data_IF_952288902774
#
_entry.id   IF_952288902774
#
_cell.length_a   1.000
_cell.length_b   1.000
_cell.length_c   1.000
_cell.angle_alpha   90.00
_cell.angle_beta   90.00
_cell.angle_gamma   90.00
#
_symmetry.space_group_name_H-M   'P 1'
#
loop_
_entity.id
_entity.type
_entity.pdbx_description
1 polymer ?
#
# COMPACT_ATOMS: atom_id res chain seq x y z
N UNK A 1 2.59 -21.40 -13.90
CA UNK A 1 1.28 -22.25 -14.20
C UNK A 1 0.75 -21.56 -15.77
N UNK A 2 -0.03 -22.31 -16.48
CA UNK A 2 -0.49 -22.49 -17.47
C UNK A 2 -2.54 -21.90 -17.77
N UNK A 3 -2.62 -21.22 -18.37
CA UNK A 3 -4.03 -20.39 -18.89
C UNK A 3 -4.66 -22.29 -18.51
N UNK A 4 -4.19 -23.36 -19.27
CA UNK A 4 -5.22 -24.63 -18.80
C UNK A 4 -5.10 -25.29 -17.86
N UNK A 5 -3.84 -25.03 -17.54
CA UNK A 5 -4.14 -25.46 -15.50
C UNK A 5 -4.96 -24.48 -14.99
N UNK A 6 -4.93 -23.33 -14.94
CA UNK A 6 -5.69 -22.35 -14.51
C UNK A 6 -7.55 -22.69 -14.59
N UNK A 7 -7.40 -22.68 -15.84
CA UNK A 7 -9.17 -23.12 -16.63
C UNK A 7 -9.73 -24.42 -15.86
N UNK A 8 -8.37 -25.81 -15.54
CA UNK A 8 -9.10 -27.27 -14.89
C UNK A 8 -9.09 -26.67 -13.66
N UNK A 9 -8.42 -25.61 -13.07
CA UNK A 9 -8.46 -25.56 -11.52
C UNK A 9 -9.84 -24.74 -11.38
N UNK A 10 -10.16 -23.80 -11.93
CA UNK A 10 -11.46 -22.98 -11.93
C UNK A 10 -12.81 -23.66 -12.75
N UNK A 11 -12.62 -24.77 -13.02
CA UNK A 11 -13.48 -25.41 -13.88
C UNK A 11 -14.44 -24.71 -15.05
N UNK A 12 -13.48 -23.88 -15.72
CA UNK A 12 -13.76 -23.46 -17.22
C UNK A 12 -13.18 -22.96 -18.10
N UNK A 13 -13.48 -23.50 -19.28
CA UNK A 13 -12.73 -23.89 -20.45
C UNK A 13 -11.45 -22.81 -20.99
N UNK A 14 -10.26 -23.56 -21.15
CA UNK A 14 -9.13 -22.61 -21.53
C UNK A 14 -9.56 -21.78 -22.66
N UNK A 15 -10.36 -22.01 -23.76
CA UNK A 15 -10.79 -21.18 -24.80
C UNK A 15 -11.19 -19.70 -24.36
N UNK A 16 -12.19 -20.00 -23.32
CA UNK A 16 -12.90 -18.97 -22.03
C UNK A 16 -11.38 -17.81 -21.89
N UNK A 17 -10.79 -18.54 -20.77
CA UNK A 17 -9.86 -17.87 -20.29
C UNK A 17 -9.05 -16.84 -21.64
N UNK A 18 -8.89 -17.27 -22.73
CA UNK A 18 -8.00 -17.20 -23.53
C UNK A 18 -8.84 -16.21 -24.71
N UNK A 19 -9.62 -16.15 -24.98
CA UNK A 19 -11.09 -15.36 -25.47
C UNK A 19 -11.07 -13.94 -24.47
N UNK A 20 -10.98 -13.81 -22.93
CA UNK A 20 -11.11 -13.04 -22.06
C UNK A 20 -9.86 -12.12 -21.72
N UNK A 21 -8.84 -12.84 -21.96
CA UNK A 21 -7.68 -12.12 -21.42
C UNK A 21 -5.97 -12.44 -22.65
N UNK A 22 -6.49 -13.12 -23.35
CA UNK A 22 -5.72 -12.88 -24.55
C UNK A 22 -4.61 -14.14 -24.31
N UNK A 23 -3.60 -13.56 -23.10
CA UNK A 23 -2.59 -14.66 -22.79
C UNK A 23 -2.45 -14.23 -21.57
N UNK A 24 -1.59 -14.68 -20.94
CA UNK A 24 -0.73 -15.32 -19.55
C UNK A 24 -0.48 -13.97 -19.17
N UNK A 25 -0.02 -13.13 -19.42
CA UNK A 25 0.40 -11.71 -19.09
C UNK A 25 -0.89 -11.05 -19.20
N UNK A 26 -1.95 -10.96 -20.24
CA UNK A 26 -3.31 -9.96 -20.26
C UNK A 26 -4.10 -10.69 -19.07
N UNK A 27 -3.91 -11.50 -18.73
CA UNK A 27 -4.11 -11.94 -17.14
C UNK A 27 -3.98 -11.84 -16.58
N UNK A 28 -2.44 -11.63 -16.54
CA UNK A 28 -1.88 -11.08 -15.14
C UNK A 28 -2.20 -9.17 -14.98
N UNK A 29 -2.19 -8.43 -15.87
CA UNK A 29 -2.27 -7.34 -15.74
C UNK A 29 -4.33 -6.95 -15.74
N UNK A 30 -5.15 -7.93 -15.66
CA UNK A 30 -6.23 -7.84 -15.47
C UNK A 30 -6.67 -8.10 -13.97
N UNK A 31 -6.08 -9.47 -13.45
CA UNK A 31 -5.83 -10.03 -12.01
C UNK A 31 -5.37 -8.62 -11.20
N UNK A 32 -4.29 -8.06 -11.51
CA UNK A 32 -3.41 -6.97 -10.40
C UNK A 32 -4.29 -5.78 -11.01
N UNK A 33 -4.80 -5.42 -12.09
CA UNK A 33 -6.00 -4.30 -12.28
C UNK A 33 -6.78 -4.09 -11.27
N UNK A 34 -7.49 -5.71 -10.83
CA UNK A 34 -8.77 -5.93 -9.90
C UNK A 34 -8.24 -5.82 -8.74
N UNK A 35 -7.08 -6.28 -8.03
CA UNK A 35 -6.70 -6.40 -6.81
C UNK A 35 -6.83 -4.94 -6.62
N UNK A 36 -5.25 -4.09 -7.04
CA UNK A 36 -5.34 -2.97 -6.77
C UNK A 36 -6.12 -2.02 -6.62
N UNK A 37 -7.06 -1.92 -7.73
CA UNK A 37 -8.42 -1.13 -7.27
C UNK A 37 -9.30 -0.90 -6.06
N UNK A 38 -9.00 -1.72 -4.99
CA UNK A 38 -9.00 -1.65 -4.02
C UNK A 38 -8.16 -0.58 -3.20
N UNK A 39 -6.79 -1.11 -3.00
CA UNK A 39 -6.09 -0.15 -2.52
C UNK A 39 -6.15 1.15 -2.87
N UNK A 40 -6.34 2.01 -4.52
CA UNK A 40 -6.55 3.08 -4.72
C UNK A 40 -7.81 3.47 -4.25
N UNK A 41 -8.89 2.50 -4.61
CA UNK A 41 -10.38 2.99 -3.74
C UNK A 41 -10.22 3.85 -2.51
N UNK A 42 -9.57 2.83 -1.35
CA UNK A 42 -9.05 3.42 -0.30
C UNK A 42 -8.30 4.40 0.26
N UNK A 43 -7.31 4.34 -0.67
CA UNK A 43 -6.36 6.57 -0.63
C UNK A 43 -7.52 7.05 -1.36
N UNK A 44 -8.22 6.54 -2.30
CA UNK A 44 -8.70 8.09 -3.37
C UNK A 44 -9.92 8.39 -2.14
N UNK A 45 -10.61 7.40 -1.49
CA UNK A 45 -11.89 7.75 -0.33
C UNK A 45 -11.31 8.78 0.78
N UNK A 46 -10.16 8.45 1.49
CA UNK A 46 -9.60 8.80 2.44
C UNK A 46 -8.83 10.25 1.81
N UNK A 47 -8.48 10.42 0.94
CA UNK A 47 -7.96 11.44 0.36
C UNK A 47 -9.31 12.31 -0.25
N UNK A 48 -10.43 11.68 -0.31
CA UNK A 48 -11.64 12.64 -0.90
C UNK A 48 -12.85 13.04 0.69
N UNK A 49 -12.17 12.45 1.74
CA UNK A 49 -13.31 12.94 2.38
C UNK A 49 -13.09 14.36 3.25
N UNK A 50 -14.05 15.09 2.91
CA UNK A 50 -13.88 16.11 3.73
C UNK A 50 -13.95 16.43 4.93
N UNK A 51 -14.85 15.21 6.06
CA UNK A 51 -15.03 15.20 7.07
C UNK A 51 -13.33 14.91 7.80
N UNK A 52 -12.35 14.57 7.32
CA UNK A 52 -10.85 14.14 7.49
C UNK A 52 -9.72 14.90 7.63
N UNK A 53 -9.00 15.48 8.81
CA UNK A 53 -8.11 16.41 8.15
C UNK A 53 -6.82 15.77 7.92
N UNK A 54 -5.78 16.37 7.57
CA UNK A 54 -4.54 15.85 6.24
C UNK A 54 -3.72 14.67 7.49
N UNK A 55 -4.06 14.61 8.75
CA UNK A 55 -3.34 13.81 8.99
C UNK A 55 -4.70 12.25 9.49
N UNK A 56 -5.53 12.74 10.03
CA UNK A 56 -6.20 11.46 9.71
C UNK A 56 -6.61 11.00 8.94
N UNK A 57 -6.31 11.75 7.63
CA UNK A 57 -6.73 11.02 6.31
C UNK A 57 -5.60 9.94 5.68
N UNK A 58 -4.56 10.64 5.92
CA UNK A 58 -3.37 9.82 6.07
C UNK A 58 -2.74 8.66 6.68
N UNK A 59 -3.24 8.40 8.35
CA UNK A 59 -3.20 7.54 9.16
C UNK A 59 -4.20 6.48 8.81
N UNK A 60 -5.76 7.07 8.18
CA UNK A 60 -6.82 5.86 7.69
C UNK A 60 -6.26 5.51 6.26
N UNK A 61 -5.68 6.32 5.69
CA UNK A 61 -4.94 5.25 4.04
C UNK A 61 -4.37 4.94 4.67
N UNK A 62 -2.97 4.34 5.25
CA UNK A 62 -2.17 4.08 6.06
C UNK A 62 -2.91 2.44 6.13
N UNK A 63 -4.06 2.67 7.54
CA UNK A 63 -4.99 1.53 7.55
C UNK A 63 -5.18 0.81 6.30
N UNK A 64 -6.17 1.27 5.38
CA UNK A 64 -6.98 0.83 4.35
C UNK A 64 -5.31 0.03 3.76
N UNK A 65 -4.27 0.29 3.56
CA UNK A 65 -3.06 0.09 2.71
C UNK A 65 -3.04 -1.48 3.67
N UNK A 66 -2.68 -1.20 4.52
CA UNK A 66 -2.38 -2.98 5.85
C UNK A 66 -3.60 -3.78 5.70
N UNK A 67 -5.18 -2.97 5.35
CA UNK A 67 -6.05 -3.94 5.56
C UNK A 67 -5.91 -4.85 4.13
N UNK A 68 -5.71 -3.83 3.10
CA UNK A 68 -5.31 -4.24 1.39
C UNK A 68 -4.34 -5.64 1.11
N UNK A 69 -3.22 -5.22 2.20
CA UNK A 69 -2.26 -6.26 2.29
C UNK A 69 -2.80 -7.52 2.80
N UNK A 70 -3.31 -7.32 3.76
CA UNK A 70 -3.71 -8.62 4.36
C UNK A 70 -4.68 -9.23 3.84
N UNK A 71 -5.47 -8.85 3.36
CA UNK A 71 -6.63 -9.66 1.81
C UNK A 71 -6.36 -9.77 0.93
N UNK A 72 -4.99 -9.47 0.30
CA UNK A 72 -4.29 -10.12 -0.80
C UNK A 72 -2.80 -10.00 -0.83
N UNK A 73 -2.01 -10.69 0.16
CA UNK A 73 -0.80 -10.87 0.72
C UNK A 73 -0.38 -11.41 -1.05
N UNK A 74 -0.76 -12.16 -1.82
CA UNK A 74 -0.44 -12.92 -3.19
C UNK A 74 0.06 -11.20 -4.02
N UNK A 75 -0.64 -10.16 -3.91
CA UNK A 75 -0.04 -8.99 -4.65
C UNK A 75 1.12 -8.45 -4.15
N UNK A 76 1.20 -8.28 -2.79
CA UNK A 76 2.76 -7.83 -2.41
C UNK A 76 4.06 -8.85 -2.40
N UNK A 77 3.48 -9.66 -2.28
CA UNK A 77 4.38 -11.04 -3.24
C UNK A 77 5.04 -10.88 -4.73
N UNK A 78 4.34 -10.55 -5.37
CA UNK A 78 4.29 -9.54 -6.43
C UNK A 78 4.99 -8.53 -7.14
N UNK A 79 4.49 -7.69 -5.76
CA UNK A 79 5.16 -6.11 -6.14
C UNK A 79 6.44 -6.28 -5.63
N UNK A 80 6.87 -6.90 -4.37
CA UNK A 80 7.87 -7.43 -4.17
C UNK A 80 9.03 -7.94 -5.00
N UNK A 81 8.91 -8.94 -6.13
CA UNK A 81 8.88 -9.20 -6.88
C UNK A 81 9.74 -8.44 -8.38
N UNK A 82 8.43 -8.12 -9.04
CA UNK A 82 9.07 -6.88 -9.82
C UNK A 82 9.46 -6.07 -9.84
N UNK A 83 9.35 -5.41 -8.23
CA UNK A 83 10.13 -4.04 -8.15
C UNK A 83 11.49 -4.35 -7.96
N UNK A 84 11.90 -5.87 -7.84
CA UNK A 84 13.46 -6.07 -8.33
C UNK A 84 14.06 -6.05 -9.70
N UNK A 85 13.26 -5.67 -10.30
CA UNK A 85 13.03 -6.29 -12.10
C UNK A 85 12.39 -5.24 -13.11
N UNK A 86 13.58 -4.64 -13.72
CA UNK A 86 12.96 -3.78 -14.80
C UNK A 86 12.16 -5.12 -15.90
N UNK A 87 10.61 -4.67 -16.13
CA UNK A 87 9.59 -5.28 -16.66
C UNK A 87 8.61 -3.80 -16.87
N UNK A 88 7.81 -4.29 -17.95
CA UNK A 88 6.42 -4.01 -18.38
C UNK A 88 5.30 -3.75 -17.29
N UNK A 89 5.36 -5.12 -16.72
CA UNK A 89 4.36 -5.36 -15.24
C UNK A 89 4.68 -3.99 -14.18
N UNK A 90 5.79 -4.00 -13.60
CA UNK A 90 6.21 -2.96 -12.63
C UNK A 90 5.82 -1.36 -12.95
N UNK A 91 6.14 -1.40 -14.15
CA UNK A 91 5.45 0.06 -15.37
C UNK A 91 4.40 0.36 -15.23
N UNK A 92 3.76 -0.78 -15.60
CA UNK A 92 2.40 -0.43 -15.39
C UNK A 92 1.53 -0.26 -14.23
N UNK A 93 1.97 -1.02 -12.88
CA UNK A 93 1.83 -0.38 -12.20
C UNK A 93 1.88 0.70 -10.96
N UNK A 94 3.26 1.05 -11.36
CA UNK A 94 3.60 2.19 -11.27
C UNK A 94 2.49 3.36 -12.20
N UNK A 95 2.72 3.32 -13.56
CA UNK A 95 2.05 4.66 -14.05
C UNK A 95 -0.04 4.55 -13.52
N UNK A 96 -0.27 3.45 -13.44
CA UNK A 96 -1.83 3.06 -13.57
C UNK A 96 -2.04 3.10 -12.00
N UNK A 97 -1.28 3.31 -11.13
CA UNK A 97 -1.79 2.94 -9.59
C UNK A 97 -1.40 4.17 -8.87
N UNK A 98 0.02 4.15 -9.34
CA UNK A 98 0.73 5.22 -7.94
C UNK A 98 1.01 6.12 -8.51
N UNK A 99 1.52 6.38 -9.50
CA UNK A 99 1.91 7.79 -9.94
C UNK A 99 0.49 8.93 -10.59
N UNK A 100 -0.76 8.22 -10.23
CA UNK A 100 -1.92 9.37 -9.90
C UNK A 100 -2.28 9.22 -8.65
N UNK A 101 -2.30 8.39 -7.59
CA UNK A 101 -1.95 8.35 -6.25
C UNK A 101 -1.02 9.69 -5.71
N UNK A 102 -0.30 9.49 -5.86
CA UNK A 102 1.40 10.36 -5.26
C UNK A 102 0.94 11.62 -5.29
N UNK A 103 0.03 12.68 -5.82
CA UNK A 103 0.38 13.61 -5.89
C UNK A 103 -1.15 13.94 -4.65
N UNK A 104 -1.94 13.65 -4.71
CA UNK A 104 -3.10 12.85 -3.27
C UNK A 104 -2.43 12.97 -2.32
N UNK A 105 -1.51 12.24 -1.98
CA UNK A 105 -0.65 12.43 -0.74
C UNK A 105 0.53 13.09 -0.72
N UNK A 106 1.24 13.51 -1.53
CA UNK A 106 1.58 14.57 -1.44
C UNK A 106 1.96 16.18 -0.86
N UNK A 107 0.55 16.50 -1.47
CA UNK A 107 -0.19 17.94 -1.08
C UNK A 107 -0.82 17.55 0.30
N UNK A 108 -1.23 16.55 1.10
CA UNK A 108 -1.35 16.53 2.56
C UNK A 108 -0.35 16.71 3.14
N UNK A 109 1.12 15.61 2.63
CA UNK A 109 2.13 15.73 3.41
C UNK A 109 3.39 17.06 3.59
N UNK A 110 2.52 17.98 2.67
CA UNK A 110 3.14 19.17 2.21
C UNK A 110 2.40 20.44 3.32
N UNK A 111 1.08 20.70 3.64
CA UNK A 111 0.28 20.90 3.79
C UNK A 111 0.20 20.45 6.28
N UNK A 112 1.02 19.13 6.06
CA UNK A 112 1.10 18.72 7.61
C UNK A 112 2.82 18.96 7.71
N UNK A 113 3.89 19.33 7.12
CA UNK A 113 4.91 19.63 7.46
C UNK A 113 4.96 21.42 7.43
N UNK A 114 4.05 22.15 6.45
CA UNK A 114 4.01 23.56 6.44
C UNK A 114 3.61 24.07 7.95
N UNK A 115 2.44 22.73 8.48
CA UNK A 115 2.44 23.30 10.06
C UNK A 115 3.20 22.69 10.84
N UNK A 116 4.24 22.18 10.61
CA UNK A 116 5.61 21.71 11.79
C UNK A 116 4.82 20.38 12.31
N UNK A 117 3.81 19.66 11.87
CA UNK A 117 3.39 18.87 11.99
C UNK A 117 3.76 17.66 12.49
N UNK A 118 4.59 17.28 11.36
CA UNK A 118 5.25 16.09 10.70
C UNK A 118 7.24 16.45 10.12
N UNK A 119 7.72 16.10 10.83
CA UNK A 119 9.12 15.48 10.06
C UNK A 119 8.88 15.81 8.35
N UNK A 120 10.22 16.25 7.57
CA UNK A 120 9.86 16.11 6.09
C UNK A 120 10.68 14.71 5.93
N UNK A 121 9.95 14.16 5.08
CA UNK A 121 9.95 12.50 4.08
C UNK A 121 9.66 12.59 2.81
N UNK A 122 10.60 11.95 2.26
CA UNK A 122 10.42 11.79 0.99
C UNK A 122 9.02 11.37 0.57
N UNK A 123 8.05 11.14 -0.33
CA UNK A 123 6.85 10.31 -0.85
C UNK A 123 7.50 8.97 -1.04
N UNK A 124 8.88 8.47 -1.64
CA UNK A 124 9.34 7.23 -2.21
C UNK A 124 9.52 6.56 -0.42
N UNK A 125 10.36 7.13 0.22
CA UNK A 125 10.30 6.18 1.68
C UNK A 125 9.17 6.45 2.26
N UNK A 126 8.09 7.15 2.34
CA UNK A 126 6.61 6.51 2.66
C UNK A 126 6.52 5.50 1.99
N UNK A 127 6.35 5.63 0.98
CA UNK A 127 5.58 4.55 -0.26
C UNK A 127 6.04 2.88 0.28
N UNK A 128 7.39 3.22 0.17
CA UNK A 128 7.95 1.73 0.58
C UNK A 128 7.88 1.34 1.89
N UNK A 129 7.83 2.29 2.94
CA UNK A 129 7.54 1.95 4.42
C UNK A 129 6.03 1.31 4.17
N UNK A 130 5.05 2.18 3.91
CA UNK A 130 3.32 1.54 4.12
C UNK A 130 2.94 0.41 3.17
N UNK A 131 3.70 0.67 1.47
CA UNK A 131 2.99 -0.58 0.65
C UNK A 131 3.78 -1.97 1.11
N UNK A 132 5.44 -2.15 1.52
CA UNK A 132 6.03 -3.24 1.73
C UNK A 132 6.03 -3.71 3.19
N UNK A 133 6.40 -2.34 4.03
CA UNK A 133 6.98 -2.64 5.06
C UNK A 133 5.65 -3.75 6.09
N UNK A 134 4.44 -3.53 6.33
CA UNK A 134 3.73 -3.80 7.64
C UNK A 134 2.86 -5.03 6.35
N UNK A 135 3.27 -5.03 4.96
CA UNK A 135 2.08 -6.36 4.25
C UNK A 135 3.33 -7.35 4.26
N UNK A 136 4.76 -7.54 4.63
CA UNK A 136 5.81 -8.14 4.81
C UNK A 136 5.08 -9.22 5.69
N UNK A 137 4.37 -9.18 6.95
CA UNK A 137 4.32 -9.81 7.86
C UNK A 137 2.98 -10.69 6.88
N UNK A 138 2.19 -10.60 6.25
CA UNK A 138 1.05 -11.22 5.58
C UNK A 138 1.30 -12.05 4.10
N UNK A 139 2.58 -11.16 3.65
CA UNK A 139 3.24 -11.78 2.37
C UNK A 139 4.26 -13.14 2.53
N UNK A 140 5.24 -12.68 3.87
CA UNK A 140 6.06 -13.70 4.02
C UNK A 140 5.83 -14.83 5.12
N UNK A 141 5.06 -15.68 4.70
CA UNK A 141 4.81 -16.89 5.48
C UNK A 141 5.50 -17.65 6.30
N UNK A 142 6.53 -18.06 5.52
CA UNK A 142 7.59 -18.49 6.24
C UNK A 142 8.63 -17.97 7.02
N UNK A 143 8.79 -16.90 6.73
CA UNK A 143 9.28 -16.16 7.43
C UNK A 143 9.07 -15.67 8.90
N UNK A 144 7.66 -15.70 8.65
CA UNK A 144 6.50 -14.94 9.75
C UNK A 144 6.60 -16.30 10.88
N UNK A 145 6.52 -17.65 10.29
CA UNK A 145 6.78 -18.94 11.20
C UNK A 145 7.76 -18.56 11.63
N UNK A 146 9.23 -19.21 10.95
CA UNK A 146 10.40 -18.77 11.45
C UNK A 146 10.95 -18.03 12.73
N UNK A 147 10.11 -16.76 12.42
CA UNK A 147 10.41 -15.52 13.78
C UNK A 147 9.05 -15.77 14.53
N UNK A 148 8.43 -16.91 14.88
CA UNK A 148 7.22 -17.24 15.67
C UNK A 148 6.33 -15.31 15.46
N UNK A 149 6.16 -15.26 14.60
CA UNK A 149 5.32 -14.15 13.93
C UNK A 149 3.99 -14.68 13.48
N UNK A 150 2.89 -14.66 14.25
CA UNK A 150 1.29 -15.27 13.67
C UNK A 150 0.57 -13.83 12.80
N UNK A 151 0.14 -13.64 11.76
CA UNK A 151 -0.02 -12.95 11.43
C UNK A 151 -1.84 -12.91 11.82
N UNK A 152 -2.39 -11.60 12.13
CA UNK A 152 -3.70 -11.76 12.91
C UNK A 152 -4.49 -12.39 11.34
N UNK A 153 -5.39 -12.84 12.40
CA UNK A 153 -6.88 -13.62 11.49
C UNK A 153 -7.85 -13.05 11.92
N UNK A 154 -8.81 -12.50 10.61
CA UNK A 154 -9.87 -11.97 10.69
C UNK A 154 -9.81 -10.93 10.44
N UNK A 155 -11.01 -9.83 10.07
CA UNK A 155 -11.03 -8.16 10.15
C UNK A 155 -11.15 -7.70 10.90
N UNK A 156 -11.18 -7.98 12.25
CA UNK A 156 -10.83 -6.71 13.62
C UNK A 156 -10.08 -6.91 14.27
N UNK A 157 -9.14 -8.44 13.90
CA UNK A 157 -7.86 -8.37 14.74
C UNK A 157 -6.94 -7.91 13.63
N UNK A 158 -6.47 -8.02 12.67
CA UNK A 158 -5.80 -7.04 11.10
C UNK A 158 -6.24 -5.87 10.97
N UNK A 159 -7.43 -5.09 11.41
CA UNK A 159 -7.51 -4.08 11.59
C UNK A 159 -7.20 -3.08 12.73
N UNK A 160 -7.17 -3.74 14.24
CA UNK A 160 -6.32 -3.19 15.41
C UNK A 160 -4.60 -3.33 14.59
N UNK A 161 -4.30 -4.34 14.31
CA UNK A 161 -3.21 -4.73 14.02
C UNK A 161 -2.25 -3.41 12.59
N UNK A 162 -3.94 -2.86 11.69
CA UNK A 162 -3.42 -1.88 10.57
C UNK A 162 -3.33 -0.68 11.60
N UNK A 163 -4.12 -0.21 12.47
CA UNK A 163 -4.38 0.90 13.11
C UNK A 163 -2.89 0.77 14.26
N UNK A 164 -2.88 0.13 14.89
CA UNK A 164 -1.22 -0.05 15.80
C UNK A 164 0.07 0.24 14.87
N UNK A 165 0.10 -0.11 13.58
CA UNK A 165 1.19 0.24 12.61
C UNK A 165 1.00 1.47 12.35
N UNK A 166 -0.53 1.78 11.68
CA UNK A 166 -0.43 3.42 11.37
C UNK A 166 0.10 3.96 12.17
N UNK A 167 -0.17 3.75 13.37
CA UNK A 167 0.16 4.66 14.86
C UNK A 167 1.59 4.68 14.95
N UNK A 168 2.31 4.18 14.79
CA UNK A 168 3.65 3.51 14.84
C UNK A 168 4.31 4.75 13.31
N UNK A 169 4.11 4.74 12.17
CA UNK A 169 4.42 5.39 11.32
C UNK A 169 4.28 6.48 11.62
N UNK A 170 2.99 7.51 12.23
CA UNK A 170 2.30 8.67 11.95
C UNK A 170 3.66 9.05 13.34
N UNK A 171 3.58 8.46 14.65
CA UNK A 171 4.43 8.83 15.76
C UNK A 171 5.36 9.03 15.27
N UNK A 172 6.33 8.27 14.27
CA UNK A 172 7.62 8.10 13.96
C UNK A 172 7.93 9.47 13.23
N UNK A 173 6.97 10.03 12.16
CA UNK A 173 6.68 11.00 11.51
C UNK A 173 6.73 12.32 12.09
N UNK A 174 6.36 12.47 13.39
CA UNK A 174 5.73 13.91 14.29
C UNK A 174 6.76 14.63 14.54
N UNK A 175 6.59 16.05 14.35
CA UNK A 175 7.90 16.54 15.15
C UNK A 175 7.70 16.51 16.85
N UNK A 176 9.47 16.38 17.18
CA UNK A 176 8.82 16.81 18.67
C UNK A 176 8.76 17.69 19.06
N UNK A 177 8.19 18.41 20.18
CA UNK A 177 7.51 19.45 20.96
C UNK A 177 9.00 20.23 21.05
N UNK A 178 8.94 21.40 20.36
CA UNK A 178 10.18 22.30 20.82
C UNK A 178 10.77 22.25 19.03
N UNK A 179 10.92 21.75 17.84
CA UNK A 179 12.05 21.73 17.00
C UNK A 179 11.11 23.12 15.63
N UNK A 180 9.93 24.07 16.76
CA UNK A 180 9.61 25.28 15.65
C UNK A 180 10.54 26.53 16.36
N UNK A 181 11.04 26.68 17.28
CA UNK A 181 11.85 27.65 18.31
C UNK A 181 13.64 27.77 17.92
N UNK A 182 13.05 28.48 16.49
CA UNK A 182 14.95 29.40 16.66
C UNK A 182 14.56 30.27 17.73
N UNK A 183 15.36 30.56 18.28
CA UNK A 183 15.90 31.17 19.68
C UNK A 183 15.77 32.45 18.84
N UNK A 184 15.21 33.56 18.54
CA UNK A 184 15.84 35.05 17.66
C UNK A 184 16.72 35.52 18.62
N UNK A 185 18.05 35.51 18.00
CA UNK A 185 19.10 36.11 18.72
C UNK A 185 19.21 37.01 18.29
N UNK A 186 18.83 37.94 19.51
CA UNK A 186 18.70 39.50 20.00
C UNK A 186 20.47 40.11 19.43
N UNK A 187 20.58 41.05 18.91
CA UNK A 187 21.69 41.94 18.67
C UNK A 187 20.95 43.65 18.96
#
# INVERSE_FOLDING_TARGET
MSLRELGRRLDVSHALLTARYGSKEGLWFAALEYALAHAEQGWRQTAGDPALDDLQALRLGIVQQIMFAASFPQVVRILNHEGGVDSDRIRFVVDRFVTPLRPLVEVRLNRLRAAGQIRSLPYEALHFMVVHGPAALFANTVESELLGAHPPAGNDAVRRHAEAMADVIIFGLSSPPGAGATPTQEN
#
